data_IF_788308392565
#
_entry.id   IF_788308392565
#
_cell.length_a   1.000
_cell.length_b   1.000
_cell.length_c   1.000
_cell.angle_alpha   90.00
_cell.angle_beta   90.00
_cell.angle_gamma   90.00
#
_symmetry.space_group_name_H-M   'P 1'
#
loop_
_entity.id
_entity.type
_entity.pdbx_description
1 polymer ?
#
# COMPACT_ATOMS: atom_id res chain seq x y z
N UNK A 1 -32.47 10.05 2.18
CA UNK A 1 -32.20 9.26 3.43
C UNK A 1 -31.27 8.23 2.51
N UNK A 2 -31.45 7.54 1.26
CA UNK A 2 -30.93 6.55 0.69
C UNK A 2 -29.11 7.38 0.10
N UNK A 3 -29.45 8.50 -0.57
CA UNK A 3 -28.65 9.15 -1.37
C UNK A 3 -27.71 9.51 0.22
N UNK A 4 -27.81 9.90 1.24
CA UNK A 4 -27.04 10.18 2.04
C UNK A 4 -25.84 8.78 2.42
N UNK A 5 -26.20 7.83 2.73
CA UNK A 5 -25.59 6.61 2.77
C UNK A 5 -24.53 6.38 1.43
N UNK A 6 -25.67 6.38 0.41
CA UNK A 6 -24.48 5.99 -0.59
C UNK A 6 -23.36 7.18 -1.10
N UNK A 7 -23.59 8.41 -0.64
CA UNK A 7 -22.61 9.77 -0.61
C UNK A 7 -21.57 9.74 0.24
N UNK A 8 -21.76 9.01 1.67
CA UNK A 8 -20.86 8.44 3.01
C UNK A 8 -20.14 7.24 2.25
N UNK A 9 -20.96 6.57 1.82
CA UNK A 9 -20.06 5.08 1.06
C UNK A 9 -18.90 5.30 -0.18
N UNK A 10 -19.48 6.45 -0.71
CA UNK A 10 -18.75 6.61 -1.68
C UNK A 10 -17.35 7.62 -1.26
N UNK A 11 -17.74 8.16 -0.09
CA UNK A 11 -16.37 9.10 0.63
C UNK A 11 -15.85 8.00 1.37
N UNK A 12 -16.02 7.47 2.24
CA UNK A 12 -15.23 5.90 2.89
C UNK A 12 -14.51 5.14 1.54
N UNK A 13 -15.15 4.63 0.27
CA UNK A 13 -14.48 4.15 -0.43
C UNK A 13 -13.41 4.77 -1.33
N UNK A 14 -13.25 6.33 -1.45
CA UNK A 14 -12.17 6.97 -1.84
C UNK A 14 -11.21 7.52 -0.75
N UNK A 15 -11.46 7.45 0.72
CA UNK A 15 -10.65 7.60 1.51
C UNK A 15 -9.80 6.30 1.48
N UNK A 16 -10.83 4.99 1.77
CA UNK A 16 -9.61 3.54 1.62
C UNK A 16 -8.80 3.72 0.52
N UNK A 17 -9.09 4.19 -0.68
CA UNK A 17 -8.27 4.30 -1.40
C UNK A 17 -7.06 4.97 -1.69
N UNK A 18 -7.24 5.99 -0.87
CA UNK A 18 -5.92 6.99 -0.09
C UNK A 18 -5.25 6.62 0.57
N UNK A 19 -6.11 6.21 2.04
CA UNK A 19 -4.78 5.19 2.97
C UNK A 19 -3.90 3.74 2.24
N UNK A 20 -4.75 2.98 1.14
CA UNK A 20 -4.03 1.74 0.61
C UNK A 20 -2.85 2.96 -0.37
N UNK A 21 -3.37 3.57 -1.09
CA UNK A 21 -2.15 4.64 -1.93
C UNK A 21 -0.74 4.92 -1.10
N UNK A 22 -1.35 5.67 0.13
CA UNK A 22 -0.07 6.29 1.03
C UNK A 22 0.62 5.07 1.58
N UNK A 23 -0.13 4.12 2.18
CA UNK A 23 1.07 3.02 2.65
C UNK A 23 2.06 1.93 1.86
N UNK A 24 0.93 2.18 0.44
CA UNK A 24 1.79 1.00 -0.06
C UNK A 24 2.94 2.20 -1.00
N UNK A 25 2.94 3.57 -1.20
CA UNK A 25 4.20 4.69 -1.13
C UNK A 25 5.19 4.72 -0.13
N UNK A 26 4.73 4.42 1.26
CA UNK A 26 5.62 4.27 2.25
C UNK A 26 6.40 3.24 2.22
N UNK A 27 6.11 2.10 2.02
CA UNK A 27 6.58 0.64 1.20
C UNK A 27 7.95 0.50 0.09
N UNK A 28 6.98 1.75 -0.66
CA UNK A 28 7.89 1.97 -2.11
C UNK A 28 9.37 2.76 -1.12
N UNK A 29 8.60 3.96 -0.43
CA UNK A 29 9.81 4.61 0.09
C UNK A 29 11.29 4.31 1.06
N UNK A 30 10.30 3.11 1.70
CA UNK A 30 11.66 2.43 2.48
C UNK A 30 12.36 1.58 1.57
N UNK A 31 11.97 0.65 0.57
CA UNK A 31 12.25 -0.17 -0.34
C UNK A 31 13.31 0.92 -1.19
N UNK A 32 13.46 1.86 -1.44
CA UNK A 32 14.08 2.51 -2.44
C UNK A 32 15.08 3.58 -1.73
N UNK A 33 15.91 2.82 -0.54
CA UNK A 33 17.01 3.26 0.48
C UNK A 33 17.65 1.71 0.35
N UNK A 34 17.00 0.70 -0.02
CA UNK A 34 18.00 -0.64 -0.14
C UNK A 34 18.15 -0.96 -1.14
N UNK A 35 19.94 -0.72 -1.18
CA UNK A 35 20.53 -0.83 -2.67
C UNK A 35 20.52 -2.41 -3.38
N UNK A 36 20.48 -2.37 -4.63
CA UNK A 36 20.26 -3.77 -5.51
C UNK A 36 21.11 -5.08 -4.66
N UNK A 37 22.73 -4.84 -4.32
CA UNK A 37 23.82 -5.93 -4.17
C UNK A 37 22.96 -6.50 -2.77
N UNK A 38 22.40 -5.30 -1.46
CA UNK A 38 21.35 -5.62 -0.37
C UNK A 38 19.95 -6.46 -0.49
N UNK A 39 19.32 -5.78 -1.74
CA UNK A 39 17.74 -6.65 -1.96
C UNK A 39 17.65 -8.00 -1.95
N UNK A 40 17.10 -8.66 -1.01
CA UNK A 40 16.79 -10.05 -1.21
C UNK A 40 15.02 -10.21 -0.47
N UNK A 41 14.75 -11.12 -1.56
CA UNK A 41 12.93 -11.31 -0.99
C UNK A 41 12.65 -11.61 0.61
N UNK A 42 13.67 -11.80 1.63
CA UNK A 42 13.72 -11.81 2.66
C UNK A 42 13.82 -10.26 3.85
N UNK A 43 14.52 -9.18 3.02
CA UNK A 43 14.21 -7.64 3.34
C UNK A 43 12.66 -7.25 2.93
N UNK A 44 11.97 -7.46 1.49
CA UNK A 44 10.94 -7.26 0.79
C UNK A 44 9.93 -7.59 1.94
N UNK A 45 10.14 -8.77 2.16
CA UNK A 45 8.99 -9.52 3.59
C UNK A 45 8.67 -8.71 4.94
N UNK A 46 10.23 -8.31 5.46
CA UNK A 46 10.38 -7.42 6.71
C UNK A 46 9.12 -6.26 6.27
N UNK A 47 9.63 -5.51 5.54
CA UNK A 47 9.35 -4.42 4.88
C UNK A 47 7.37 -4.47 4.88
N UNK A 48 7.27 -5.52 4.22
CA UNK A 48 5.75 -6.10 4.11
C UNK A 48 5.22 -6.01 5.07
N UNK A 49 5.70 -6.40 5.94
CA UNK A 49 5.25 -6.87 7.72
C UNK A 49 5.54 -5.64 8.52
N UNK A 50 5.94 -4.81 8.18
CA UNK A 50 5.97 -3.59 8.80
C UNK A 50 4.90 -2.56 8.19
N UNK A 51 4.65 -2.59 6.90
CA UNK A 51 3.77 -1.67 5.92
C UNK A 51 2.50 -2.40 6.45
N UNK A 52 1.93 -3.79 6.30
CA UNK A 52 0.93 -4.38 6.83
C UNK A 52 0.60 -4.32 8.29
N UNK A 53 1.20 -4.05 9.73
CA UNK A 53 1.21 -3.25 10.60
C UNK A 53 1.24 -2.05 10.29
N UNK A 54 1.60 -1.00 10.00
CA UNK A 54 0.98 0.32 9.49
C UNK A 54 0.12 0.59 9.12
N UNK A 55 -0.64 -0.23 8.16
CA UNK A 55 -1.49 -0.06 7.34
C UNK A 55 -2.98 -0.24 8.36
N UNK A 56 -2.52 -1.53 9.37
CA UNK A 56 -3.70 -1.39 10.23
C UNK A 56 -3.67 -0.70 11.41
N UNK A 57 -2.27 0.18 11.74
CA UNK A 57 -2.90 1.40 12.58
C UNK A 57 -3.35 2.28 12.08
N UNK A 58 -3.00 2.35 11.02
CA UNK A 58 -3.35 3.83 9.91
C UNK A 58 -5.01 3.40 9.75
N UNK A 59 -5.34 2.36 9.22
CA UNK A 59 -6.66 2.31 8.56
C UNK A 59 -7.51 2.71 9.88
N UNK A 60 -8.16 2.18 10.97
CA UNK A 60 -8.54 1.87 12.09
C UNK A 60 -9.69 1.08 11.86
N UNK A 61 -10.94 1.48 11.75
CA UNK A 61 -12.05 1.11 11.16
C UNK A 61 -12.58 1.20 9.64
N UNK A 62 -11.65 2.37 8.81
CA UNK A 62 -12.31 2.52 7.66
C UNK A 62 -11.89 1.28 6.68
N UNK A 63 -10.43 0.79 6.67
CA UNK A 63 -10.33 0.14 5.59
C UNK A 63 -9.93 -1.48 6.39
N UNK A 64 -11.14 -2.08 6.51
CA UNK A 64 -10.85 -3.68 7.03
C UNK A 64 -9.89 -4.96 6.03
N UNK A 65 -9.48 -5.50 6.75
CA UNK A 65 -8.83 -7.41 6.51
C UNK A 65 -7.75 -6.29 5.45
N UNK A 66 -6.86 -5.55 5.46
CA UNK A 66 -6.12 -4.76 5.27
C UNK A 66 -4.94 -5.50 4.88
N UNK A 67 -4.16 -5.85 3.80
CA UNK A 67 -2.96 -6.64 3.36
C UNK A 67 -2.31 -6.09 2.30
N UNK A 68 -0.86 -6.67 2.66
CA UNK A 68 0.30 -6.71 1.67
C UNK A 68 0.84 -7.33 0.88
N UNK A 69 0.72 -7.28 -0.72
CA UNK A 69 1.54 -8.19 -1.04
C UNK A 69 2.95 -7.99 -0.74
N UNK A 70 3.73 -9.31 -1.43
CA UNK A 70 4.87 -9.44 -1.48
C UNK A 70 5.62 -8.48 -2.46
N UNK A 71 6.26 -7.18 -1.84
CA UNK A 71 6.65 -6.81 -3.23
C UNK A 71 7.62 -7.09 -4.04
N UNK A 72 7.54 -6.41 -5.45
CA UNK A 72 8.26 -7.00 -6.37
C UNK A 72 9.48 -6.15 -6.52
N UNK A 73 10.50 -6.87 -7.48
CA UNK A 73 11.88 -6.14 -7.51
C UNK A 73 12.36 -6.57 -9.14
N UNK A 74 12.23 -5.60 -10.25
CA UNK A 74 12.71 -5.33 -11.10
C UNK A 74 13.63 -5.23 -11.47
N UNK A 75 14.72 -6.46 -11.76
CA UNK A 75 16.08 -6.02 -12.21
C UNK A 75 15.98 -5.94 -14.02
N UNK A 76 16.56 -5.42 -14.53
CA UNK A 76 17.78 -4.47 -14.14
C UNK A 76 17.05 -3.22 -13.77
N UNK A 77 15.97 -2.76 -14.14
CA UNK A 77 14.94 -1.40 -14.24
C UNK A 77 15.27 -0.73 -13.16
N UNK A 78 15.42 -1.37 -11.98
CA UNK A 78 16.16 -1.06 -10.51
C UNK A 78 14.63 -0.02 -9.66
N UNK A 79 13.44 -0.65 -10.50
CA UNK A 79 12.14 -0.23 -9.72
C UNK A 79 12.02 -1.42 -8.60
N UNK A 80 11.20 -0.83 -7.46
CA UNK A 80 10.28 -1.60 -6.58
C UNK A 80 8.87 -1.20 -6.35
N UNK A 81 7.96 -2.33 -6.21
CA UNK A 81 6.53 -1.72 -6.61
C UNK A 81 5.34 -2.43 -4.99
N UNK A 82 4.92 -1.71 -4.44
CA UNK A 82 4.03 -2.08 -3.22
C UNK A 82 2.78 -2.47 -3.41
N UNK A 83 2.15 -3.14 -3.02
CA UNK A 83 0.51 -3.20 -3.35
C UNK A 83 0.13 -3.58 -1.98
N UNK A 84 -1.32 -2.55 -1.71
CA UNK A 84 -1.82 -2.72 -0.59
C UNK A 84 -3.09 -2.31 -0.82
N UNK A 85 -4.13 -3.68 -0.37
CA UNK A 85 -5.46 -3.71 -0.63
C UNK A 85 -6.18 -3.94 0.79
N UNK A 86 -7.51 -3.61 0.77
CA UNK A 86 -8.54 -3.90 2.12
C UNK A 86 -9.84 -4.16 1.52
N UNK A 87 -10.92 -4.11 2.46
CA UNK A 87 -12.23 -3.54 2.37
C UNK A 87 -13.09 -2.66 2.84
N UNK A 88 -13.63 -1.42 2.68
CA UNK A 88 -14.14 0.21 2.91
C UNK A 88 -14.93 -0.78 3.84
N UNK A 89 -15.18 -0.03 5.18
CA UNK A 89 -16.78 -0.01 5.74
C UNK A 89 -17.60 -0.40 5.27
N UNK A 90 -19.02 -1.11 5.16
CA UNK A 90 -20.22 -1.24 4.57
C UNK A 90 -20.92 -0.13 5.44
N UNK A 91 -22.28 0.96 4.87
CA UNK A 91 -23.36 1.46 5.68
C UNK A 91 -24.21 1.14 4.64
N UNK A 92 -24.34 0.15 3.60
CA UNK A 92 -25.30 0.32 2.75
C UNK A 92 -25.41 -1.62 2.77
N UNK A 93 -26.39 -2.23 3.01
CA UNK A 93 -26.47 -3.68 3.20
C UNK A 93 -26.61 -4.21 1.79
N UNK A 94 -25.18 -5.38 2.22
CA UNK A 94 -25.03 -5.88 0.53
C UNK A 94 -23.86 -5.36 0.11
N UNK A 95 -23.63 -4.03 -0.27
CA UNK A 95 -22.47 -3.36 -0.75
C UNK A 95 -21.18 -3.42 0.20
N UNK A 96 -20.26 -4.24 -0.46
CA UNK A 96 -19.28 -4.29 -0.22
C UNK A 96 -17.85 -3.96 -1.19
N UNK A 97 -16.98 -2.82 -0.85
CA UNK A 97 -16.33 -2.41 -1.60
C UNK A 97 -14.77 -2.43 -1.53
N UNK A 98 -14.24 -3.51 -2.67
CA UNK A 98 -12.77 -3.65 -2.03
C UNK A 98 -11.71 -2.65 -2.84
N UNK A 99 -10.73 -2.53 -1.87
CA UNK A 99 -9.53 -1.39 -2.75
C UNK A 99 -8.22 -2.14 -2.69
N UNK A 100 -7.73 -1.96 -4.28
CA UNK A 100 -6.15 -2.26 -4.35
C UNK A 100 -5.30 -1.65 -4.80
N UNK A 101 -4.42 -1.35 -4.24
CA UNK A 101 -3.85 0.23 -4.76
C UNK A 101 -1.84 -0.16 -4.30
N UNK A 102 -1.88 0.02 -6.09
CA UNK A 102 0.09 0.09 -6.00
C UNK A 102 0.69 1.20 -6.01
N UNK A 103 2.44 1.24 -5.53
CA UNK A 103 3.12 2.04 -5.66
C UNK A 103 4.07 1.59 -6.21
N UNK A 104 4.97 2.55 -7.33
CA UNK A 104 6.10 1.84 -7.56
C UNK A 104 7.26 2.90 -8.03
N UNK A 105 8.47 2.84 -7.34
CA UNK A 105 9.20 3.47 -7.90
C UNK A 105 11.06 3.31 -7.98
N UNK A 106 11.55 3.93 -8.42
CA UNK A 106 12.97 3.61 -8.28
C UNK A 106 13.81 3.75 -7.22
N UNK A 107 14.62 2.66 -7.21
CA UNK A 107 15.95 2.45 -5.89
C UNK A 107 16.77 3.95 -6.47
N UNK A 108 16.80 4.55 -5.11
CA UNK A 108 17.83 5.75 -4.93
C UNK A 108 19.42 4.95 -4.85
N UNK A 109 19.98 5.21 -6.26
CA UNK A 109 21.31 4.65 -6.45
C UNK A 109 22.50 6.04 -5.97
N UNK A 110 23.25 6.06 -4.75
CA UNK A 110 24.10 6.96 -4.45
C UNK A 110 25.63 6.14 -4.83
N UNK A 111 25.48 6.80 -6.40
CA UNK A 111 26.90 6.66 -7.11
C UNK A 111 27.93 7.87 -6.05
N UNK A 112 29.02 7.58 -5.71
CA UNK A 112 30.29 9.09 -5.16
C UNK A 112 30.49 9.22 -6.20
N UNK A 113 30.71 10.80 -6.41
CA UNK A 113 31.25 11.19 -7.36
C UNK A 113 32.64 11.05 -7.87
N UNK A 114 33.36 10.96 -8.52
CA UNK A 114 34.31 10.29 -9.13
C UNK A 114 35.55 11.60 -8.90
#
# INVERSE_FOLDING_TARGET
>A
MALIFVSIQTALYLYGRSVALNAAQEGVSRLRLVQPPVYSPAVGEKVRVDIEAYVNQLAGTTLQNASVTSPTYNNPAGMVSFTVSGDTVSLVPGLELHVERTATGPIEQFEADK
#
